data_IF_123722054817
#
_entry.id   IF_123722054817
#
_cell.length_a   1.000
_cell.length_b   1.000
_cell.length_c   1.000
_cell.angle_alpha   90.00
_cell.angle_beta   90.00
_cell.angle_gamma   90.00
#
_symmetry.space_group_name_H-M   'P 1'
#
loop_
_entity.id
_entity.type
_entity.pdbx_description
1 polymer ?
#
# COMPACT_ATOMS: atom_id res chain seq x y z
N UNK A 1 29.77 -75.28 -46.54
CA UNK A 1 29.15 -73.54 -46.58
C UNK A 1 28.23 -73.73 -46.24
N UNK A 2 28.24 -73.53 -44.29
CA UNK A 2 28.44 -71.99 -44.37
C UNK A 2 27.04 -71.81 -44.93
N UNK A 3 26.26 -71.34 -43.81
CA UNK A 3 25.26 -69.52 -43.99
C UNK A 3 24.84 -69.54 -42.75
N UNK A 4 25.05 -68.05 -42.09
CA UNK A 4 25.22 -67.63 -40.58
C UNK A 4 23.44 -67.67 -40.12
N UNK A 5 23.59 -68.05 -38.98
CA UNK A 5 22.33 -67.74 -37.84
C UNK A 5 22.66 -66.20 -37.62
N UNK A 6 21.68 -65.90 -38.38
CA UNK A 6 22.23 -64.05 -38.43
C UNK A 6 21.18 -62.99 -36.88
N UNK A 7 21.52 -63.11 -35.65
CA UNK A 7 21.16 -62.65 -34.77
C UNK A 7 21.17 -61.29 -34.80
N UNK A 8 19.03 -61.06 -35.08
CA UNK A 8 18.66 -59.43 -34.86
C UNK A 8 18.43 -59.01 -33.78
N UNK A 9 19.52 -58.88 -33.21
CA UNK A 9 19.23 -58.06 -31.56
C UNK A 9 19.51 -57.14 -31.41
N UNK A 10 18.05 -55.94 -31.21
CA UNK A 10 18.24 -54.71 -30.61
C UNK A 10 18.77 -53.12 -31.59
N UNK A 11 17.73 -52.45 -32.16
CA UNK A 11 18.23 -51.19 -31.51
C UNK A 11 16.83 -50.66 -31.57
N UNK A 12 15.26 -50.78 -30.93
CA UNK A 12 14.38 -50.05 -31.08
C UNK A 12 14.49 -48.44 -30.10
N UNK A 13 14.94 -47.80 -31.44
CA UNK A 13 15.57 -46.12 -30.86
C UNK A 13 14.03 -45.72 -30.29
N UNK A 14 13.90 -46.13 -29.30
CA UNK A 14 13.21 -45.31 -27.59
C UNK A 14 13.73 -43.91 -28.67
N UNK A 15 13.11 -43.20 -29.51
CA UNK A 15 12.82 -41.81 -29.26
C UNK A 15 12.65 -41.39 -28.04
N UNK A 16 13.38 -40.98 -27.38
CA UNK A 16 13.66 -39.52 -26.14
C UNK A 16 13.00 -38.62 -26.95
N UNK A 17 12.08 -38.63 -26.95
CA UNK A 17 11.29 -37.31 -26.86
C UNK A 17 11.41 -36.42 -25.93
N UNK A 18 12.39 -35.62 -26.42
CA UNK A 18 12.24 -34.56 -25.15
C UNK A 18 11.48 -33.70 -25.15
N UNK A 19 10.47 -34.01 -23.91
CA UNK A 19 9.69 -33.22 -23.69
C UNK A 19 10.22 -31.91 -22.88
N UNK A 20 11.28 -31.30 -23.64
CA UNK A 20 11.18 -29.59 -23.12
C UNK A 20 9.75 -28.38 -23.68
N UNK A 21 8.64 -29.36 -22.78
CA UNK A 21 7.52 -28.31 -22.54
C UNK A 21 7.95 -27.56 -21.31
N UNK A 22 8.01 -26.01 -21.81
CA UNK A 22 7.99 -25.29 -20.60
C UNK A 22 7.07 -25.37 -19.45
N UNK A 23 7.29 -26.06 -18.72
CA UNK A 23 6.94 -26.33 -17.27
C UNK A 23 5.84 -24.29 -16.85
N UNK A 24 5.27 -24.05 -17.77
CA UNK A 24 4.55 -22.76 -17.56
C UNK A 24 3.49 -23.27 -17.32
N UNK A 25 2.98 -22.48 -16.06
CA UNK A 25 1.56 -22.47 -15.60
C UNK A 25 0.89 -20.92 -15.85
N UNK A 26 0.13 -21.03 -15.62
CA UNK A 26 -0.94 -19.79 -15.83
C UNK A 26 -2.06 -20.09 -14.71
N UNK A 27 -2.11 -19.21 -13.64
CA UNK A 27 -3.36 -19.54 -12.95
C UNK A 27 -3.86 -18.01 -12.91
N UNK A 28 -5.02 -18.37 -13.00
CA UNK A 28 -6.60 -16.80 -13.67
C UNK A 28 -6.38 -16.26 -12.48
N UNK A 29 -6.23 -15.25 -12.25
CA UNK A 29 -6.64 -14.06 -10.74
C UNK A 29 -8.13 -13.24 -10.60
N UNK A 30 -8.27 -12.92 -12.08
CA UNK A 30 -9.71 -12.16 -12.80
C UNK A 30 -9.03 -10.35 -13.19
N UNK A 31 -9.81 -10.08 -12.31
CA UNK A 31 -9.60 -8.26 -12.69
C UNK A 31 -8.88 -7.94 -11.41
N UNK A 32 -7.66 -7.05 -11.66
CA UNK A 32 -7.54 -6.48 -10.44
C UNK A 32 -7.37 -5.08 -10.73
N UNK A 33 -7.71 -4.61 -9.60
CA UNK A 33 -8.27 -2.87 -9.79
C UNK A 33 -7.21 -2.37 -8.54
N UNK A 34 -6.02 -1.58 -9.19
CA UNK A 34 -5.51 -0.17 -8.59
C UNK A 34 -4.99 0.98 -9.47
N UNK A 35 -4.24 1.27 -8.43
CA UNK A 35 -4.05 3.09 -8.83
C UNK A 35 -2.31 2.84 -9.64
N UNK A 36 -2.02 3.00 -10.63
CA UNK A 36 -0.86 2.79 -11.70
C UNK A 36 0.05 3.11 -10.68
N UNK A 37 1.49 2.54 -10.69
CA UNK A 37 2.52 2.91 -10.42
C UNK A 37 3.50 2.66 -11.27
N UNK A 38 4.69 3.50 -12.18
CA UNK A 38 5.28 3.48 -12.61
C UNK A 38 6.56 2.20 -12.88
N UNK A 39 7.40 1.31 -12.59
CA UNK A 39 7.64 0.30 -12.21
C UNK A 39 9.29 0.54 -12.58
N UNK A 40 9.66 1.70 -13.36
CA UNK A 40 11.18 2.14 -13.08
C UNK A 40 11.20 3.48 -13.28
N UNK A 41 10.49 4.08 -12.21
CA UNK A 41 10.37 5.52 -11.93
C UNK A 41 9.49 6.22 -11.20
N UNK A 42 9.51 7.35 -10.69
CA UNK A 42 8.49 7.80 -9.40
C UNK A 42 7.64 8.81 -10.08
N UNK A 43 6.51 9.35 -9.52
CA UNK A 43 5.58 10.68 -9.77
C UNK A 43 5.96 11.48 -8.58
N UNK A 44 5.69 12.61 -8.98
CA UNK A 44 6.67 14.10 -7.99
C UNK A 44 5.88 14.79 -9.42
N UNK A 45 5.20 15.57 -8.45
CA UNK A 45 5.03 17.46 -8.65
C UNK A 45 3.80 16.45 -10.44
N UNK A 46 3.00 15.37 -10.37
CA UNK A 46 2.65 15.45 -11.75
C UNK A 46 3.24 15.16 -13.12
N UNK A 47 4.79 14.54 -12.46
CA UNK A 47 5.44 13.87 -13.67
C UNK A 47 6.12 12.92 -13.22
N UNK A 48 6.45 11.85 -14.07
CA UNK A 48 7.09 10.80 -14.04
C UNK A 48 8.54 11.28 -14.47
N UNK A 49 9.60 10.80 -13.36
CA UNK A 49 10.77 10.69 -13.33
C UNK A 49 11.48 9.29 -13.46
N UNK A 50 11.94 9.03 -14.31
CA UNK A 50 12.84 7.50 -14.66
C UNK A 50 13.73 7.74 -14.33
N UNK A 51 14.35 6.58 -13.93
CA UNK A 51 15.53 6.41 -12.51
C UNK A 51 16.64 5.51 -13.91
N UNK A 52 15.89 5.04 -14.98
CA UNK A 52 16.90 4.05 -15.59
C UNK A 52 16.89 4.93 -17.14
N UNK A 53 17.67 4.29 -18.04
CA UNK A 53 17.79 4.72 -19.00
C UNK A 53 17.33 2.92 -20.05
N UNK A 54 17.07 3.04 -21.92
CA UNK A 54 17.08 1.81 -22.04
C UNK A 54 17.81 0.86 -21.72
N UNK A 55 19.16 1.18 -22.08
CA UNK A 55 19.65 -0.11 -22.14
C UNK A 55 19.65 -1.04 -20.24
N UNK A 56 19.43 -0.06 -19.80
CA UNK A 56 19.59 -0.75 -17.99
C UNK A 56 18.17 -1.22 -17.72
N UNK A 57 17.33 -0.39 -18.85
CA UNK A 57 15.85 -1.16 -18.64
C UNK A 57 15.82 -2.23 -19.20
N UNK A 58 16.33 -2.54 -20.44
CA UNK A 58 16.62 -3.69 -21.37
C UNK A 58 17.43 -4.76 -20.37
N UNK A 59 18.43 -4.35 -19.62
CA UNK A 59 19.02 -5.23 -18.70
C UNK A 59 18.13 -6.21 -17.23
N UNK A 60 17.24 -5.48 -16.61
CA UNK A 60 16.33 -5.47 -15.68
C UNK A 60 15.42 -6.33 -16.39
N UNK A 61 15.17 -5.87 -17.71
CA UNK A 61 13.62 -6.94 -18.34
C UNK A 61 14.03 -8.13 -19.25
N UNK A 62 15.43 -8.54 -18.93
CA UNK A 62 16.11 -9.98 -19.49
C UNK A 62 15.74 -10.41 -18.23
N UNK A 63 15.69 -10.36 -16.89
CA UNK A 63 15.37 -11.20 -15.96
C UNK A 63 14.09 -11.66 -16.20
N UNK A 64 13.01 -11.38 -16.78
CA UNK A 64 11.50 -11.91 -16.82
C UNK A 64 11.90 -12.29 -18.11
N UNK A 65 12.18 -12.24 -19.26
CA UNK A 65 11.76 -12.01 -20.64
C UNK A 65 12.66 -13.64 -21.06
N UNK A 66 13.85 -13.56 -20.54
CA UNK A 66 14.55 -14.76 -20.88
C UNK A 66 14.28 -16.54 -19.64
N UNK A 67 13.04 -16.31 -19.50
CA UNK A 67 12.23 -16.82 -18.34
C UNK A 67 11.47 -17.85 -19.03
N UNK A 68 11.12 -17.66 -20.46
CA UNK A 68 10.25 -17.93 -21.30
C UNK A 68 8.81 -18.25 -21.00
N UNK A 69 8.49 -16.77 -20.13
CA UNK A 69 7.47 -16.57 -19.13
C UNK A 69 6.49 -15.41 -20.10
N UNK A 70 7.19 -15.07 -21.09
CA UNK A 70 6.80 -13.78 -22.19
C UNK A 70 7.18 -14.21 -23.21
N UNK A 71 6.13 -13.94 -24.42
CA UNK A 71 6.72 -13.62 -25.82
C UNK A 71 7.30 -12.28 -26.35
N UNK A 72 6.79 -11.61 -25.60
CA UNK A 72 7.77 -9.84 -25.87
C UNK A 72 9.08 -10.20 -24.97
N UNK A 73 9.87 -9.06 -26.06
CA UNK A 73 11.29 -8.90 -25.48
C UNK A 73 11.10 -7.65 -24.52
N UNK A 74 10.20 -6.80 -24.74
CA UNK A 74 10.07 -5.75 -23.86
C UNK A 74 8.59 -5.40 -23.61
N UNK A 75 8.28 -6.14 -22.91
CA UNK A 75 6.97 -6.13 -22.27
C UNK A 75 6.43 -4.95 -21.51
N UNK A 76 5.62 -4.52 -21.53
CA UNK A 76 5.12 -3.53 -20.36
C UNK A 76 4.78 -3.54 -19.16
N UNK A 77 6.09 -2.95 -18.01
CA UNK A 77 6.04 -3.45 -16.89
C UNK A 77 5.20 -2.24 -16.23
N UNK A 78 4.14 -2.74 -15.57
CA UNK A 78 3.30 -1.82 -14.33
C UNK A 78 3.30 -2.36 -13.06
N UNK A 79 3.35 -1.29 -11.97
CA UNK A 79 3.12 -1.45 -10.69
C UNK A 79 1.48 -1.37 -10.17
N UNK A 80 0.98 -1.87 -8.62
CA UNK A 80 -0.60 -0.99 -8.71
C UNK A 80 0.11 -1.24 -6.86
N UNK A 81 -0.80 -0.07 -7.05
CA UNK A 81 -1.02 0.44 -5.06
C UNK A 81 -2.21 0.40 -4.89
N UNK A 82 -2.72 -0.01 -3.70
CA UNK A 82 -4.29 0.23 -2.80
C UNK A 82 -4.81 -0.95 -3.59
N UNK A 83 -4.35 -1.97 -3.78
CA UNK A 83 -4.27 -3.46 -4.47
C UNK A 83 -5.04 -3.75 -2.52
N UNK A 84 -6.18 -4.29 -2.66
CA UNK A 84 -6.56 -5.52 -1.59
C UNK A 84 -6.02 -6.50 -1.48
N UNK A 85 -5.50 -7.14 -2.55
CA UNK A 85 -5.16 -8.51 -2.24
C UNK A 85 -3.31 -8.15 -3.40
N UNK A 86 -2.24 -8.58 -2.63
CA UNK A 86 -0.72 -8.28 -3.02
C UNK A 86 -0.49 -9.86 -4.01
N UNK A 87 -1.27 -10.04 -4.38
CA UNK A 87 -0.85 -10.76 -5.11
C UNK A 87 0.50 -11.12 -6.20
N UNK A 88 0.49 -10.24 -6.67
CA UNK A 88 1.76 -9.45 -7.57
C UNK A 88 2.41 -8.27 -7.38
N UNK A 89 3.65 -8.23 -7.11
CA UNK A 89 4.51 -7.19 -6.79
C UNK A 89 4.41 -6.13 -8.33
N UNK A 90 4.75 -6.71 -9.46
CA UNK A 90 4.27 -6.11 -10.44
C UNK A 90 3.71 -7.08 -11.75
N UNK A 91 3.13 -6.26 -12.85
CA UNK A 91 2.19 -7.24 -13.51
C UNK A 91 2.87 -6.19 -15.04
N UNK A 92 3.14 -7.67 -16.31
CA UNK A 92 3.45 -6.88 -17.30
C UNK A 92 2.09 -7.34 -18.21
N UNK A 93 2.15 -6.64 -19.37
CA UNK A 93 1.53 -6.37 -20.43
C UNK A 93 2.34 -7.48 -21.45
N UNK A 94 2.40 -9.15 -22.36
CA UNK A 94 3.27 -9.01 -22.74
C UNK A 94 2.94 -8.91 -24.44
N UNK A 95 3.45 -7.49 -24.89
CA UNK A 95 3.46 -7.26 -25.92
C UNK A 95 4.59 -6.17 -26.14
N UNK A 96 5.10 -6.32 -27.34
CA UNK A 96 6.39 -5.54 -27.21
C UNK A 96 6.11 -4.07 -27.30
N UNK A 97 6.65 -3.26 -26.59
CA UNK A 97 6.81 -1.90 -26.69
C UNK A 97 7.95 -1.21 -26.71
N UNK A 98 8.68 -0.03 -27.19
CA UNK A 98 9.95 0.67 -27.00
C UNK A 98 9.95 1.43 -25.89
N UNK A 99 10.90 1.61 -25.57
CA UNK A 99 11.24 2.30 -24.30
C UNK A 99 11.09 3.86 -24.38
N UNK A 100 10.45 4.89 -25.20
CA UNK A 100 9.45 5.48 -25.47
C UNK A 100 7.96 5.33 -25.44
N UNK A 101 7.48 4.20 -25.93
CA UNK A 101 6.24 4.38 -25.35
C UNK A 101 5.73 3.98 -24.35
N UNK A 102 7.08 3.45 -23.39
CA UNK A 102 6.76 2.61 -21.84
C UNK A 102 6.88 4.21 -21.44
N UNK A 103 7.71 5.06 -22.20
CA UNK A 103 7.77 6.74 -21.19
C UNK A 103 6.31 7.09 -20.80
N UNK A 104 5.85 7.35 -22.49
CA UNK A 104 4.41 8.36 -22.85
C UNK A 104 3.59 7.53 -21.60
N UNK A 105 3.38 5.71 -21.82
CA UNK A 105 2.13 5.38 -21.13
C UNK A 105 2.50 5.62 -19.78
N UNK A 106 3.62 5.61 -18.88
CA UNK A 106 4.03 6.07 -17.94
C UNK A 106 3.37 7.46 -17.37
N UNK A 107 3.83 8.71 -18.33
CA UNK A 107 3.63 10.11 -18.17
C UNK A 107 1.79 10.17 -18.10
N UNK A 108 1.25 8.80 -18.82
CA UNK A 108 0.05 9.61 -19.43
C UNK A 108 -0.94 8.81 -18.36
N UNK A 109 -0.31 7.68 -17.76
CA UNK A 109 -1.37 6.71 -17.09
C UNK A 109 -1.18 6.75 -15.67
N UNK A 110 0.39 6.87 -15.23
CA UNK A 110 0.77 7.16 -14.11
C UNK A 110 0.22 7.79 -12.93
N UNK A 111 -0.49 7.65 -11.59
CA UNK A 111 -1.43 7.70 -10.24
C UNK A 111 -2.84 7.79 -10.93
N UNK A 112 -3.17 7.05 -12.23
CA UNK A 112 -4.63 6.75 -12.83
C UNK A 112 -4.98 5.62 -11.55
N UNK A 113 -6.47 5.53 -11.47
CA UNK A 113 -6.96 4.26 -11.16
C UNK A 113 -7.51 3.42 -12.10
N UNK A 114 -6.73 2.22 -12.46
CA UNK A 114 -7.18 1.45 -13.36
C UNK A 114 -7.64 -0.03 -12.90
N UNK A 115 -8.22 -1.18 -13.87
CA UNK A 115 -8.48 -2.11 -14.02
C UNK A 115 -7.79 -2.96 -14.83
N UNK A 116 -6.79 -4.24 -14.59
CA UNK A 116 -5.88 -4.71 -15.18
C UNK A 116 -7.27 -5.67 -15.53
N UNK A 117 -7.26 -5.84 -16.67
CA UNK A 117 -8.11 -7.55 -17.16
C UNK A 117 -7.39 -8.68 -17.74
N UNK A 118 -7.86 -9.49 -17.13
CA UNK A 118 -7.62 -11.18 -17.45
C UNK A 118 -6.33 -11.79 -16.93
N UNK A 119 -6.19 -10.68 -15.79
CA UNK A 119 -4.78 -11.00 -14.45
C UNK A 119 -4.27 -12.39 -14.57
N UNK A 120 -3.43 -13.03 -14.69
CA UNK A 120 -2.81 -14.16 -14.52
C UNK A 120 -1.51 -14.76 -14.14
N UNK A 121 -1.19 -15.16 -13.00
CA UNK A 121 0.19 -15.65 -12.15
C UNK A 121 0.64 -16.24 -12.92
N UNK A 122 2.02 -16.19 -13.24
CA UNK A 122 2.95 -16.46 -14.16
C UNK A 122 3.83 -18.03 -13.22
N UNK A 123 3.43 -19.01 -13.16
CA UNK A 123 4.19 -20.13 -13.00
C UNK A 123 6.00 -20.91 -13.94
N UNK A 124 6.86 -20.78 -13.05
CA UNK A 124 7.85 -21.77 -13.87
C UNK A 124 8.33 -22.97 -12.81
N UNK A 125 8.32 -24.29 -13.40
CA UNK A 125 8.38 -25.29 -12.07
C UNK A 125 8.24 -24.88 -10.77
N UNK A 126 6.81 -24.76 -10.87
CA UNK A 126 6.00 -24.24 -9.70
C UNK A 126 6.87 -23.03 -8.49
N UNK A 127 7.61 -22.41 -9.42
CA UNK A 127 7.86 -20.89 -8.69
C UNK A 127 7.30 -19.70 -9.19
N UNK A 128 6.72 -18.84 -8.06
CA UNK A 128 6.05 -17.50 -8.96
C UNK A 128 7.11 -16.96 -9.86
N UNK A 129 6.18 -16.63 -10.82
CA UNK A 129 7.48 -15.59 -11.51
C UNK A 129 6.97 -14.01 -11.60
N UNK A 130 5.82 -14.07 -12.08
CA UNK A 130 5.15 -12.93 -12.49
C UNK A 130 3.71 -12.78 -12.88
N UNK A 131 3.32 -11.78 -12.89
CA UNK A 131 1.44 -12.09 -13.27
C UNK A 131 1.82 -10.93 -14.60
N UNK A 132 1.09 -11.34 -15.52
CA UNK A 132 0.60 -11.22 -16.84
C UNK A 132 -0.79 -10.47 -17.12
N UNK A 133 -1.12 -9.51 -17.57
CA UNK A 133 -2.14 -9.34 -18.02
C UNK A 133 -2.61 -8.87 -19.37
N UNK A 134 -4.04 -8.57 -20.01
CA UNK A 134 -4.02 -9.00 -21.72
C UNK A 134 -4.49 -7.19 -21.85
N UNK A 135 -5.32 -6.60 -21.12
CA UNK A 135 -5.67 -5.19 -21.48
C UNK A 135 -5.71 -4.46 -20.02
N UNK A 136 -6.21 -2.80 -19.70
CA UNK A 136 -6.47 -2.47 -18.93
C UNK A 136 -7.48 -1.37 -19.24
N UNK A 137 -8.46 -0.92 -18.54
CA UNK A 137 -9.43 -0.14 -18.13
C UNK A 137 -9.35 1.30 -17.46
N UNK A 138 -9.49 2.56 -17.60
CA UNK A 138 -9.01 3.14 -17.08
C UNK A 138 -10.89 3.82 -16.04
N UNK A 139 -10.42 3.96 -14.82
CA UNK A 139 -11.33 3.76 -13.94
C UNK A 139 -11.54 5.33 -13.46
N UNK A 140 -10.55 5.58 -13.10
CA UNK A 140 -10.42 7.23 -13.03
C UNK A 140 -9.13 8.10 -12.94
N UNK A 141 -9.50 8.90 -13.50
CA UNK A 141 -7.88 9.83 -14.06
C UNK A 141 -7.30 10.14 -12.75
N UNK A 142 -5.56 10.64 -12.87
CA UNK A 142 -5.03 11.31 -11.64
C UNK A 142 -5.66 12.45 -11.21
N UNK A 143 -5.88 13.17 -12.49
CA UNK A 143 -6.40 13.92 -11.63
C UNK A 143 -7.93 14.44 -10.95
N UNK A 144 -9.16 13.20 -11.49
CA UNK A 144 -9.92 12.90 -10.53
C UNK A 144 -9.96 12.40 -9.40
N UNK A 145 -8.90 11.94 -9.12
CA UNK A 145 -8.36 11.39 -7.72
C UNK A 145 -8.02 12.31 -6.90
N UNK A 146 -7.11 13.46 -7.82
CA UNK A 146 -6.36 14.71 -6.65
C UNK A 146 -8.14 15.55 -6.59
N UNK A 147 -8.75 15.24 -7.21
CA UNK A 147 -10.05 16.73 -6.85
C UNK A 147 -11.10 15.86 -5.88
N UNK A 148 -11.31 14.67 -5.90
CA UNK A 148 -11.94 13.72 -4.94
C UNK A 148 -11.01 13.51 -3.57
N UNK A 149 -9.21 13.45 -3.40
CA UNK A 149 -8.96 13.93 -2.52
C UNK A 149 -9.36 15.14 -1.85
N UNK A 150 -8.86 15.95 -2.32
CA UNK A 150 -9.56 17.47 -1.97
C UNK A 150 -11.00 18.07 -1.64
N UNK A 151 -11.68 17.48 -2.26
CA UNK A 151 -13.27 17.36 -1.84
C UNK A 151 -13.24 16.77 -0.25
N UNK A 152 -13.04 15.21 -0.37
CA UNK A 152 -12.98 14.68 0.93
C UNK A 152 -12.68 15.22 1.76
N UNK A 153 -11.30 16.30 1.82
CA UNK A 153 -10.38 16.92 2.85
C UNK A 153 -11.16 18.47 3.02
N UNK A 154 -11.99 18.90 2.35
CA UNK A 154 -12.52 20.15 2.28
C UNK A 154 -13.50 19.77 3.10
N UNK A 155 -14.48 18.52 2.91
CA UNK A 155 -15.78 18.13 3.55
C UNK A 155 -15.10 17.77 5.19
N UNK A 156 -14.13 17.30 5.25
CA UNK A 156 -14.20 17.01 6.52
C UNK A 156 -13.57 18.17 7.22
N UNK A 157 -12.70 19.35 6.73
CA UNK A 157 -12.38 20.89 7.35
C UNK A 157 -13.68 21.65 7.96
N UNK A 158 -14.51 21.34 6.53
CA UNK A 158 -16.03 22.19 6.91
C UNK A 158 -16.94 21.47 8.09
N UNK A 159 -16.52 20.18 8.38
CA UNK A 159 -17.34 19.39 9.75
C UNK A 159 -16.68 20.05 11.03
N UNK A 160 -15.52 19.76 10.56
CA UNK A 160 -14.29 20.17 11.76
C UNK A 160 -14.39 21.34 12.30
N UNK A 161 -14.44 22.66 11.38
CA UNK A 161 -14.65 23.94 11.87
C UNK A 161 -15.50 23.91 12.18
N UNK A 162 -16.81 23.34 12.28
CA UNK A 162 -18.23 23.37 12.95
C UNK A 162 -18.30 22.86 14.01
N UNK A 163 -17.72 21.98 14.67
CA UNK A 163 -17.15 21.66 15.89
C UNK A 163 -16.90 22.21 16.64
N UNK A 164 -17.60 22.65 18.14
CA UNK A 164 -17.06 23.03 19.18
C UNK A 164 -17.19 22.09 20.59
N UNK A 165 -16.41 21.91 21.15
CA UNK A 165 -16.66 21.12 22.52
C UNK A 165 -15.74 21.94 23.82
N UNK A 166 -16.35 22.35 25.20
CA UNK A 166 -16.06 22.79 25.83
C UNK A 166 -15.95 22.04 27.44
N UNK A 167 -15.35 20.93 27.72
CA UNK A 167 -15.90 20.51 29.46
C UNK A 167 -15.21 19.36 29.73
N UNK A 168 -15.48 18.65 30.21
CA UNK A 168 -14.33 17.20 31.36
C UNK A 168 -14.81 16.38 30.20
N UNK A 169 -14.18 15.34 30.08
CA UNK A 169 -14.39 13.88 30.00
C UNK A 169 -13.31 12.76 30.73
N UNK A 170 -13.86 11.72 30.84
CA UNK A 170 -13.25 10.62 31.80
C UNK A 170 -12.64 9.58 30.45
N UNK A 171 -11.48 9.53 30.62
CA UNK A 171 -10.56 8.59 29.99
C UNK A 171 -9.43 7.81 29.73
N UNK A 172 -9.42 6.90 29.34
CA UNK A 172 -8.41 5.78 29.81
C UNK A 172 -7.34 6.27 29.17
N UNK A 173 -6.06 6.67 30.16
CA UNK A 173 -4.66 7.21 29.40
C UNK A 173 -4.10 6.35 29.85
N UNK A 174 -2.78 5.82 29.14
CA UNK A 174 -1.54 4.53 29.49
C UNK A 174 -0.77 5.62 29.52
N UNK A 175 0.13 5.53 31.19
CA UNK A 175 0.82 6.55 31.44
C UNK A 175 1.86 6.82 30.55
N UNK A 176 2.64 6.07 29.76
CA UNK A 176 3.82 6.24 28.60
C UNK A 176 3.12 7.49 27.52
N UNK A 177 1.83 7.41 27.49
CA UNK A 177 1.16 8.46 26.48
C UNK A 177 1.47 10.11 26.79
N UNK A 178 1.30 10.09 28.31
CA UNK A 178 1.30 11.77 28.96
C UNK A 178 2.79 12.31 28.45
N UNK A 179 3.07 13.07 27.42
CA UNK A 179 4.15 13.88 27.36
C UNK A 179 4.41 15.05 28.19
N UNK A 180 5.23 16.01 28.01
CA UNK A 180 5.15 17.00 28.64
C UNK A 180 4.47 18.73 27.71
N UNK A 181 4.04 18.28 26.95
CA UNK A 181 3.78 19.21 25.47
C UNK A 181 2.09 18.65 25.33
N UNK A 182 1.89 17.59 26.10
CA UNK A 182 0.32 17.28 25.70
C UNK A 182 0.60 15.29 26.15
N UNK A 183 -0.73 14.97 25.76
CA UNK A 183 -1.28 13.33 25.63
C UNK A 183 -1.58 12.84 24.82
N UNK A 184 -1.77 11.99 24.36
CA UNK A 184 -2.22 10.92 22.88
C UNK A 184 -3.47 10.87 23.35
N UNK A 185 -4.22 10.95 22.30
CA UNK A 185 -5.72 11.59 22.16
C UNK A 185 -6.34 9.82 23.22
N UNK A 186 -6.86 9.71 24.37
CA UNK A 186 -6.90 8.82 24.91
C UNK A 186 -8.69 7.86 24.42
N UNK A 187 -8.41 6.77 25.10
CA UNK A 187 -10.07 6.03 24.94
C UNK A 187 -10.99 6.82 25.80
N UNK A 188 -11.93 7.73 25.58
CA UNK A 188 -13.48 8.22 26.40
C UNK A 188 -13.94 7.22 27.18
N UNK A 189 -13.86 6.68 28.13
CA UNK A 189 -15.16 6.22 28.93
C UNK A 189 -16.26 6.75 29.64
N UNK A 190 -16.29 8.12 29.82
CA UNK A 190 -17.10 8.61 29.86
C UNK A 190 -17.68 10.13 29.26
N UNK A 191 -18.13 10.84 29.01
CA UNK A 191 -18.43 12.40 28.68
C UNK A 191 -19.60 12.48 27.29
N UNK A 192 -19.69 13.64 27.39
CA UNK A 192 -20.48 14.16 26.11
C UNK A 192 -19.93 13.84 24.34
N UNK A 193 -18.96 13.53 24.39
CA UNK A 193 -18.46 12.73 23.25
C UNK A 193 -17.65 11.37 23.51
N UNK A 194 -17.37 11.14 21.56
CA UNK A 194 -17.67 9.42 21.76
C UNK A 194 -15.60 9.45 21.56
N UNK A 195 -14.68 8.23 21.57
CA UNK A 195 -13.44 8.52 21.18
C UNK A 195 -13.17 8.64 19.87
N UNK A 196 -14.21 8.33 19.38
CA UNK A 196 -14.19 8.53 17.46
C UNK A 196 -14.29 9.69 16.90
N UNK A 197 -14.78 11.01 17.93
CA UNK A 197 -15.29 12.08 17.82
C UNK A 197 -13.94 12.98 18.38
N UNK A 198 -13.81 12.46 19.34
CA UNK A 198 -12.30 13.05 20.14
C UNK A 198 -10.86 12.72 19.42
N UNK A 199 -11.02 11.41 18.30
CA UNK A 199 -9.81 11.25 17.62
C UNK A 199 -9.97 12.08 16.41
N UNK A 200 -11.32 12.41 15.50
CA UNK A 200 -11.51 12.71 14.21
C UNK A 200 -11.28 14.29 14.69
N UNK A 201 -11.26 15.11 15.94
CA UNK A 201 -11.19 16.53 15.71
C UNK A 201 -9.90 16.58 16.49
N UNK A 202 -9.46 15.89 17.46
CA UNK A 202 -7.59 15.97 17.81
C UNK A 202 -6.63 15.48 17.66
N UNK A 203 -6.73 14.18 16.46
CA UNK A 203 -6.01 13.80 15.79
C UNK A 203 -5.35 12.76 16.86
N UNK A 204 -4.14 12.72 16.48
CA UNK A 204 -3.48 11.87 17.84
C UNK A 204 -2.85 12.69 19.01
N UNK A 205 -2.88 13.70 19.44
CA UNK A 205 -2.77 14.30 20.37
C UNK A 205 -3.08 15.43 20.92
N UNK A 206 -3.40 15.86 22.14
CA UNK A 206 -4.10 17.19 22.74
C UNK A 206 -3.13 17.38 23.46
N UNK A 207 -2.67 18.96 23.26
CA UNK A 207 -2.00 19.76 23.75
C UNK A 207 -2.26 20.29 25.10
N UNK A 208 -1.24 20.66 26.26
CA UNK A 208 -1.70 21.45 27.23
C UNK A 208 -1.75 22.87 26.98
N UNK A 209 -2.40 23.53 27.70
CA UNK A 209 -2.98 24.88 27.75
C UNK A 209 -1.58 25.61 28.38
N UNK A 210 -0.97 24.57 29.25
CA UNK A 210 0.65 24.94 29.34
C UNK A 210 1.14 24.30 29.93
N UNK A 211 2.66 23.78 29.78
CA UNK A 211 3.96 23.30 29.62
C UNK A 211 3.82 22.57 30.98
N UNK A 212 3.64 21.75 30.75
CA UNK A 212 4.06 20.43 32.44
C UNK A 212 5.00 20.98 32.77
N UNK A 213 5.37 20.61 34.02
CA UNK A 213 7.06 20.46 34.94
C UNK A 213 6.88 19.31 34.98
N UNK A 214 8.35 18.93 34.59
CA UNK A 214 8.92 17.24 34.39
C UNK A 214 8.57 16.77 36.04
N UNK A 215 8.55 17.16 37.09
CA UNK A 215 8.17 16.71 38.12
C UNK A 215 6.96 16.69 38.29
N UNK A 216 5.61 17.27 37.73
CA UNK A 216 4.51 17.03 37.57
C UNK A 216 4.42 16.17 36.85
N UNK A 217 4.47 16.29 35.86
CA UNK A 217 4.33 14.62 34.70
C UNK A 217 5.11 13.09 35.39
N UNK A 218 6.33 13.21 36.47
CA UNK A 218 6.54 12.02 36.64
C UNK A 218 5.72 11.34 37.74
N UNK A 219 5.22 12.52 38.62
CA UNK A 219 4.19 11.97 39.42
C UNK A 219 2.73 11.84 39.15
N UNK A 220 1.65 12.60 37.49
CA UNK A 220 0.74 11.93 37.27
C UNK A 220 0.79 10.50 36.37
N UNK A 221 2.54 10.52 35.66
CA UNK A 221 2.63 9.18 35.40
C UNK A 221 2.64 7.71 36.41
N UNK A 222 3.32 8.46 37.56
CA UNK A 222 2.98 6.91 38.97
C UNK A 222 1.72 7.05 39.02
N UNK A 223 1.00 7.87 39.23
CA UNK A 223 -0.72 7.83 40.04
C UNK A 223 -1.54 7.56 38.65
N UNK A 224 -1.18 7.23 37.44
CA UNK A 224 -1.91 6.43 36.50
C UNK A 224 -1.43 5.18 36.34
N UNK A 225 -0.27 4.87 36.44
CA UNK A 225 0.15 3.23 36.58
C UNK A 225 -1.16 3.01 37.74
N UNK A 226 -0.88 3.69 38.71
CA UNK A 226 -1.71 2.91 40.03
C UNK A 226 -2.91 3.03 39.75
N UNK A 227 -3.63 3.93 39.30
CA UNK A 227 -4.81 4.02 38.82
C UNK A 227 -5.43 2.86 37.61
N UNK A 228 -4.90 2.35 37.35
CA UNK A 228 -4.87 1.56 35.71
C UNK A 228 -5.12 2.45 34.50
N UNK A 229 -4.88 3.73 35.16
CA UNK A 229 -4.78 4.43 33.74
C UNK A 229 -6.27 5.34 33.60
N UNK A 230 -7.15 5.03 34.13
CA UNK A 230 -8.60 5.69 34.91
C UNK A 230 -7.63 7.18 34.99
N UNK A 231 -8.41 8.42 33.85
CA UNK A 231 -7.79 9.63 34.27
C UNK A 231 -8.83 11.07 33.78
N UNK A 232 -9.32 12.02 34.17
CA UNK A 232 -10.13 12.92 33.77
C UNK A 232 -9.22 13.88 32.38
N UNK A 233 -9.61 14.27 31.74
CA UNK A 233 -9.04 15.38 30.97
C UNK A 233 -10.24 16.51 31.51
N UNK A 234 -9.55 17.60 32.11
CA UNK A 234 -10.21 18.36 32.62
C UNK A 234 -10.22 19.90 32.12
N UNK A 235 -10.81 20.42 31.38
CA UNK A 235 -11.15 21.33 30.53
C UNK A 235 -10.88 21.47 29.29
N UNK A 236 -11.20 20.16 28.80
CA UNK A 236 -11.02 19.93 27.12
C UNK A 236 -11.66 21.14 26.27
N UNK A 237 -10.94 21.17 25.49
CA UNK A 237 -11.19 22.28 24.32
C UNK A 237 -10.91 21.96 23.49
N UNK A 238 -11.73 21.92 22.71
CA UNK A 238 -11.46 21.50 20.76
C UNK A 238 -12.60 22.44 20.01
N UNK A 239 -11.83 23.57 19.45
CA UNK A 239 -12.33 24.58 18.64
C UNK A 239 -11.16 24.06 17.28
N UNK A 240 -12.28 24.06 16.19
CA UNK A 240 -11.95 23.19 14.63
C UNK A 240 -10.95 21.95 15.28
N UNK A 241 -9.41 22.73 14.92
CA UNK A 241 -8.70 21.57 15.11
C UNK A 241 -7.14 21.48 15.79
N UNK A 242 -7.78 22.44 17.31
CA UNK A 242 -6.85 22.86 17.98
C UNK A 242 -7.75 21.73 19.31
N UNK A 243 -7.02 20.94 19.84
CA UNK A 243 -7.79 20.42 20.68
C UNK A 243 -6.22 20.91 22.10
N UNK A 244 -6.90 21.71 23.22
CA UNK A 244 -5.78 22.17 24.02
C UNK A 244 -6.94 21.05 25.82
N UNK A 245 -6.26 21.13 26.80
CA UNK A 245 -6.56 20.39 27.90
C UNK A 245 -5.25 21.22 29.24
N UNK A 246 -6.44 21.59 30.17
CA UNK A 246 -6.00 22.92 31.00
C UNK A 246 -4.87 21.61 32.22
N UNK A 247 -5.25 20.31 32.10
CA UNK A 247 -4.75 18.88 32.74
C UNK A 247 -5.07 17.69 32.71
N UNK A 248 -4.70 16.55 32.62
CA UNK A 248 -4.82 14.98 33.07
C UNK A 248 -4.48 14.73 35.00
N UNK A 249 -5.89 14.22 35.21
CA UNK A 249 -5.82 13.84 36.26
C UNK A 249 -6.31 12.65 36.72
N UNK A 250 -5.41 11.92 37.52
CA UNK A 250 -5.63 10.72 37.69
C UNK A 250 -6.75 10.27 38.65
N UNK A 251 -8.31 9.48 37.84
CA UNK A 251 -9.17 9.06 38.99
C UNK A 251 -8.95 7.85 39.83
N UNK A 252 -8.74 7.66 40.98
CA UNK A 252 -8.73 6.64 41.87
C UNK A 252 -10.23 5.91 42.29
#
# INVERSE_FOLDING_TARGET
MLKLFLSVMFFSLCTLGVANGSDIRKQNLGNVEGVLGTAHGHLKDGQVYFQTDENLYRMFLAAYTNSGGFNSDMPLQVNLTGVNSSLCPTYFLDKNYSYDEMKQFAQKYSGSKVRLIDVHQVYLKNKRLQCTFTEFEMLATRQELAEKREKKEQKVVQERESFNFEGDLEVQVPYVTLKLDGVLTPRVTDGGITTEQLHQYCGNAISYTRLMKREKLLEIRQDLKQSGGKAKLNKLKIVGRECTVEEVVPIF
#
